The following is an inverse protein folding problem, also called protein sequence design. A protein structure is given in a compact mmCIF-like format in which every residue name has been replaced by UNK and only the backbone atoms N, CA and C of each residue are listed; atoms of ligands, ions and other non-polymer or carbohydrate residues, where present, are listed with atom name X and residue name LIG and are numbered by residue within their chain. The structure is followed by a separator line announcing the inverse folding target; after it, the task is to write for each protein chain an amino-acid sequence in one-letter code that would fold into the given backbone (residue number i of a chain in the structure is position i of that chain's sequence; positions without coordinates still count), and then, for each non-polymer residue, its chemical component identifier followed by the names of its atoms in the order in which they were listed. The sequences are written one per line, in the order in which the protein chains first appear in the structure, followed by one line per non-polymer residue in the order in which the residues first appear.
data_IF_975102937320
#
_entry.id   IF_975102937320
#
_cell.length_a   1.000
_cell.length_b   1.000
_cell.length_c   1.000
_cell.angle_alpha   90.00
_cell.angle_beta   90.00
_cell.angle_gamma   90.00
#
_symmetry.space_group_name_H-M   'P 1'
#
loop_
_entity.id
_entity.type
_entity.pdbx_description
1 polymer ?
#
# COMPACT_ATOMS: atom_id res chain seq x y z
N UNK A 1 -1.88 14.99 -2.62
CA UNK A 1 -2.99 14.26 -1.99
C UNK A 1 -4.30 15.53 -2.29
N UNK A 2 -3.55 16.82 -2.67
CA UNK A 2 -4.29 17.99 -3.02
C UNK A 2 -4.49 18.28 -4.69
N UNK A 3 -3.34 17.78 -5.51
CA UNK A 3 -2.91 17.69 -6.70
C UNK A 3 -4.32 16.91 -7.71
N UNK A 4 -4.75 15.87 -6.97
CA UNK A 4 -5.79 14.57 -7.71
C UNK A 4 -7.13 14.91 -7.02
N UNK A 5 -8.00 15.58 -7.82
CA UNK A 5 -9.02 15.75 -7.41
C UNK A 5 -10.11 15.14 -8.04
N UNK A 6 -9.94 14.39 -9.15
CA UNK A 6 -11.10 13.24 -9.66
C UNK A 6 -10.28 12.31 -10.69
N UNK A 7 -10.93 11.55 -11.31
CA UNK A 7 -10.86 10.87 -12.53
C UNK A 7 -10.23 11.68 -13.62
N UNK A 8 -8.94 11.80 -13.85
CA UNK A 8 -8.15 12.06 -14.85
C UNK A 8 -8.33 13.86 -14.61
N UNK A 9 -8.69 14.33 -13.50
CA UNK A 9 -8.79 15.69 -12.84
C UNK A 9 -7.93 16.33 -11.52
N UNK A 10 -7.25 17.51 -12.32
CA UNK A 10 -5.92 17.75 -11.54
C UNK A 10 -6.56 19.33 -10.98
N UNK A 11 -6.25 19.93 -9.92
CA UNK A 11 -6.49 21.34 -9.22
C UNK A 11 -5.71 22.09 -9.63
N UNK A 12 -4.17 21.73 -10.51
CA UNK A 12 -3.15 22.62 -11.63
C UNK A 12 -3.62 23.18 -11.93
N UNK A 13 -3.89 24.85 -12.67
CA UNK A 13 -4.14 25.38 -13.54
C UNK A 13 -3.42 25.52 -14.37
N UNK A 14 -3.78 26.50 -15.88
CA UNK A 14 -3.52 26.07 -17.32
C UNK A 14 -2.32 26.56 -17.18
N UNK A 15 -1.63 28.03 -16.73
CA UNK A 15 -0.91 28.52 -16.46
C UNK A 15 0.46 27.81 -15.28
N UNK A 16 0.13 26.53 -14.77
CA UNK A 16 1.09 25.98 -13.28
C UNK A 16 1.68 24.75 -14.03
N UNK A 17 2.39 24.90 -13.67
CA UNK A 17 3.50 23.59 -13.81
C UNK A 17 4.19 22.78 -12.22
N UNK A 18 3.80 21.43 -12.28
CA UNK A 18 4.65 20.23 -10.92
C UNK A 18 6.05 20.72 -12.02
N UNK A 19 6.73 21.27 -10.76
CA UNK A 19 8.19 21.61 -11.18
C UNK A 19 8.36 20.21 -10.19
N UNK A 20 8.08 19.78 -9.16
CA UNK A 20 9.22 18.32 -8.20
C UNK A 20 8.15 18.21 -7.53
N UNK A 21 8.77 16.90 -6.69
CA UNK A 21 8.17 16.04 -5.89
C UNK A 21 9.23 15.77 -4.82
N UNK A 22 8.54 16.24 -3.61
CA UNK A 22 10.17 15.96 -2.59
C UNK A 22 9.49 15.11 -1.73
N UNK A 23 10.35 13.52 -1.88
CA UNK A 23 10.57 12.16 -0.91
C UNK A 23 11.33 12.75 0.30
N UNK A 24 10.96 12.90 1.74
CA UNK A 24 12.14 12.74 3.04
C UNK A 24 12.83 11.32 2.79
N UNK A 25 13.89 11.57 3.25
CA UNK A 25 14.62 10.07 3.16
C UNK A 25 14.09 9.66 4.24
N UNK A 26 13.67 8.14 4.63
CA UNK A 26 13.75 7.47 5.70
C UNK A 26 14.82 7.40 6.67
N UNK A 27 14.41 7.53 7.88
CA UNK A 27 15.64 7.50 8.61
C UNK A 27 15.72 5.91 9.64
N UNK A 28 16.87 5.54 10.04
CA UNK A 28 16.68 4.20 10.95
C UNK A 28 16.57 3.20 10.05
N UNK A 29 15.74 2.03 10.58
CA UNK A 29 15.76 0.68 10.68
C UNK A 29 14.08 0.91 9.62
N UNK A 30 13.82 1.40 8.04
CA UNK A 30 13.10 1.34 7.66
C UNK A 30 13.00 0.60 6.43
N UNK A 31 12.36 -0.02 5.77
CA UNK A 31 11.54 -0.82 4.61
C UNK A 31 10.85 -0.94 3.99
N UNK A 32 10.71 -0.77 2.36
CA UNK A 32 9.84 -0.40 1.51
C UNK A 32 9.36 -1.24 0.67
N UNK A 33 8.14 -2.03 0.45
CA UNK A 33 7.59 -2.45 -0.77
C UNK A 33 7.12 -1.90 -1.86
N UNK A 34 7.10 -1.96 -3.16
CA UNK A 34 5.86 -2.04 -4.06
C UNK A 34 5.78 -3.10 -4.75
N UNK A 35 4.08 -3.68 -4.73
CA UNK A 35 3.64 -4.35 -5.32
C UNK A 35 2.66 -4.27 -6.51
N UNK A 36 2.99 -4.58 -8.11
CA UNK A 36 2.23 -3.68 -8.73
C UNK A 36 1.67 -4.90 -9.54
N UNK A 37 -0.13 -5.30 -9.77
CA UNK A 37 -0.28 -6.22 -10.37
C UNK A 37 -1.06 -6.13 -11.70
N UNK A 38 -0.75 -6.54 -13.00
CA UNK A 38 -1.20 -6.14 -14.24
C UNK A 38 -1.80 -7.49 -14.59
N UNK A 39 -2.27 -7.10 -15.92
CA UNK A 39 -2.76 -8.40 -16.92
C UNK A 39 -1.66 -9.15 -17.67
N UNK A 40 -0.49 -8.26 -17.76
CA UNK A 40 0.66 -8.99 -18.49
C UNK A 40 2.00 -8.63 -18.14
N UNK A 41 3.34 -9.72 -18.03
CA UNK A 41 4.10 -8.80 -17.69
C UNK A 41 5.02 -7.35 -18.17
N UNK A 42 4.53 -7.01 -19.25
CA UNK A 42 5.31 -5.90 -19.67
C UNK A 42 4.20 -5.07 -20.27
N UNK A 43 4.50 -3.41 -20.02
CA UNK A 43 3.69 -2.39 -20.53
C UNK A 43 2.33 -2.46 -20.15
N UNK A 44 1.65 -3.07 -18.57
CA UNK A 44 1.00 -3.13 -17.80
C UNK A 44 0.05 -2.05 -16.90
N UNK A 45 -0.87 -1.64 -17.22
CA UNK A 45 -1.57 -0.36 -16.84
C UNK A 45 -2.01 -1.73 -15.03
N UNK A 46 -1.59 -1.39 -14.12
CA UNK A 46 -2.21 -1.33 -12.91
C UNK A 46 -3.81 -2.06 -12.80
N UNK A 47 -3.93 -2.78 -12.48
CA UNK A 47 -5.21 -3.94 -12.09
C UNK A 47 -5.25 -3.21 -9.96
N UNK A 48 -4.36 -3.12 -9.33
CA UNK A 48 -3.94 -2.80 -8.34
C UNK A 48 -2.25 -2.91 -8.35
N UNK A 49 -2.25 -1.87 -7.26
CA UNK A 49 -0.80 -1.48 -6.90
C UNK A 49 -0.74 -1.20 -5.06
N UNK A 50 -0.29 -1.93 -4.77
CA UNK A 50 0.36 -1.46 -2.93
C UNK A 50 1.41 -0.78 -3.06
N UNK A 51 1.91 -0.13 -2.10
CA UNK A 51 2.89 0.80 -1.38
C UNK A 51 3.04 0.97 -0.27
N UNK A 52 4.29 -0.41 0.08
CA UNK A 52 4.01 -0.18 1.64
C UNK A 52 5.48 0.03 2.44
N UNK A 53 5.27 0.83 3.40
CA UNK A 53 6.96 1.57 4.28
C UNK A 53 6.49 0.67 5.89
N UNK A 54 7.59 -0.12 6.13
CA UNK A 54 7.54 -0.21 7.68
C UNK A 54 8.41 0.56 8.42
N UNK A 55 8.80 0.61 9.29
CA UNK A 55 9.69 1.92 10.32
C UNK A 55 9.29 0.63 11.84
N UNK A 56 10.65 0.24 12.04
CA UNK A 56 10.97 -0.54 13.12
C UNK A 56 11.91 0.12 14.48
N UNK A 57 11.23 -0.55 15.22
CA UNK A 57 12.15 0.19 16.66
C UNK A 57 13.40 -0.48 17.10
N UNK A 58 14.16 -0.03 18.03
CA UNK A 58 14.95 -0.71 17.96
C UNK A 58 14.94 -2.61 18.66
N UNK A 59 13.70 -3.14 19.43
CA UNK A 59 13.50 -3.93 19.68
C UNK A 59 12.47 -4.68 18.61
N UNK A 60 12.66 -4.52 17.25
CA UNK A 60 11.77 -4.95 15.97
C UNK A 60 10.40 -5.16 16.09
N UNK A 61 9.67 -3.96 16.96
CA UNK A 61 8.45 -3.61 16.94
C UNK A 61 8.16 -2.68 15.83
N UNK A 62 6.93 -2.63 14.90
CA UNK A 62 6.73 -1.58 14.30
C UNK A 62 6.12 -0.32 14.59
N UNK A 63 7.46 0.32 14.47
CA UNK A 63 7.04 1.89 15.22
C UNK A 63 5.93 2.28 14.07
N UNK A 64 6.07 2.05 12.98
CA UNK A 64 5.32 3.03 12.08
C UNK A 64 5.09 2.06 10.65
N UNK A 65 3.76 1.99 10.60
CA UNK A 65 3.05 1.11 9.49
C UNK A 65 2.65 2.77 8.02
N UNK A 66 3.13 2.42 6.72
CA UNK A 66 2.13 3.19 5.80
C UNK A 66 2.15 2.92 4.70
N UNK A 67 0.80 2.21 4.45
CA UNK A 67 0.36 1.69 3.04
C UNK A 67 -0.90 2.21 2.60
N UNK A 68 -0.44 2.51 0.91
CA UNK A 68 -0.86 2.99 0.21
C UNK A 68 -1.67 2.21 -0.51
N UNK A 69 -2.87 1.62 -1.47
CA UNK A 69 -3.42 1.02 -2.52
C UNK A 69 -3.59 2.18 -4.17
N UNK A 70 -3.68 1.77 -4.97
CA UNK A 70 -3.83 2.51 -6.32
C UNK A 70 -4.73 1.45 -7.18
N UNK A 71 -5.44 2.04 -7.81
CA UNK A 71 -6.37 1.07 -8.58
C UNK A 71 -7.49 0.83 -8.08
N UNK A 72 -8.08 1.26 -6.62
CA UNK A 72 -8.56 0.52 -5.82
C UNK A 72 -10.11 1.84 -5.95
N UNK A 73 -9.90 3.12 -6.11
CA UNK A 73 -10.30 4.06 -5.60
C UNK A 73 -10.09 4.95 -6.98
N UNK A 74 -10.69 6.03 -7.09
CA UNK A 74 -10.76 7.74 -7.94
C UNK A 74 -8.97 7.72 -7.83
N UNK A 75 -8.65 7.63 -6.96
CA UNK A 75 -7.35 8.01 -6.54
C UNK A 75 -6.50 6.92 -6.15
N UNK A 76 -5.23 7.05 -5.83
CA UNK A 76 -4.76 6.47 -4.85
C UNK A 76 -5.03 6.62 -2.94
N UNK A 77 -4.96 6.13 -2.31
CA UNK A 77 -5.50 6.47 -0.86
C UNK A 77 -4.72 5.57 0.34
N UNK A 78 -4.45 5.74 1.62
CA UNK A 78 -3.97 5.43 2.73
C UNK A 78 -5.06 3.94 3.07
N UNK A 79 -4.27 2.82 3.76
CA UNK A 79 -5.18 2.20 4.13
C UNK A 79 -5.06 1.86 5.71
N UNK A 80 -5.49 3.02 6.12
CA UNK A 80 -5.33 3.52 7.57
C UNK A 80 -5.54 2.00 8.70
N UNK A 81 -6.68 1.43 8.55
CA UNK A 81 -6.92 0.37 9.64
C UNK A 81 -5.76 -0.85 9.45
N UNK A 82 -5.53 -1.14 8.09
CA UNK A 82 -4.07 -2.28 8.36
C UNK A 82 -2.67 -1.29 8.89
N UNK A 83 -2.60 0.18 8.72
CA UNK A 83 -1.64 0.56 9.68
C UNK A 83 -1.76 0.44 10.35
N UNK A 84 -2.64 0.95 11.67
CA UNK A 84 -3.03 1.09 12.76
C UNK A 84 -3.04 -0.39 13.65
N UNK A 85 -3.28 -1.58 12.85
CA UNK A 85 -3.02 -2.87 12.73
C UNK A 85 -1.64 -3.24 13.34
N UNK A 86 -1.13 -2.71 12.09
CA UNK A 86 0.43 -3.44 12.39
C UNK A 86 1.48 -2.99 13.47
N UNK A 87 0.66 -1.67 13.64
CA UNK A 87 1.94 -0.68 14.41
C UNK A 87 1.65 -1.41 16.12
N UNK A 88 2.89 -1.25 16.29
CA UNK A 88 3.06 -2.00 17.85
C UNK A 88 2.89 -3.26 17.90
N UNK A 89 3.02 -4.28 16.86
CA UNK A 89 3.17 -5.66 16.72
C UNK A 89 5.10 -5.97 15.92
N UNK A 90 5.02 -7.35 16.20
CA UNK A 90 6.40 -7.71 15.38
C UNK A 90 5.94 -8.64 14.24
N UNK A 91 6.31 -8.36 13.26
CA UNK A 91 5.85 -8.94 12.00
C UNK A 91 6.27 -10.81 12.34
N UNK A 92 5.31 -10.93 12.89
CA UNK A 92 5.40 -12.65 12.48
C UNK A 92 3.83 -12.84 11.62
N UNK A 93 3.72 -14.39 11.47
CA UNK A 93 3.37 -15.25 10.15
C UNK A 93 1.59 -14.83 10.63
N UNK A 94 0.96 -14.75 11.85
CA UNK A 94 -0.15 -14.49 12.08
C UNK A 94 -0.49 -13.14 12.24
N UNK A 95 0.38 -11.98 11.69
CA UNK A 95 0.28 -10.79 11.78
C UNK A 95 0.34 -10.57 10.53
N UNK A 96 0.84 -10.87 9.58
CA UNK A 96 0.92 -10.96 8.35
C UNK A 96 -0.37 -11.37 7.27
N UNK A 97 -0.92 -12.76 8.20
CA UNK A 97 -2.21 -13.35 7.88
C UNK A 97 -3.35 -12.61 7.97
N UNK A 98 -3.48 -11.61 9.49
CA UNK A 98 -4.70 -11.29 9.78
C UNK A 98 -4.53 -9.67 8.86
N UNK A 99 -3.27 -9.16 9.04
CA UNK A 99 -3.48 -8.08 7.77
C UNK A 99 -4.24 -8.23 6.79
N UNK A 100 -3.76 -9.26 6.06
CA UNK A 100 -4.01 -10.11 4.79
C UNK A 100 -5.75 -9.68 5.02
N UNK A 101 -6.14 -10.77 5.69
CA UNK A 101 -7.67 -10.70 6.32
C UNK A 101 -8.61 -9.24 6.00
N UNK A 102 -7.23 -8.52 6.37
CA UNK A 102 -8.14 -6.75 7.52
C UNK A 102 -7.95 -6.01 5.78
N UNK A 103 -6.82 -6.08 5.21
CA UNK A 103 -6.97 -5.00 3.41
C UNK A 103 -7.86 -5.73 2.48
N UNK A 104 -8.52 -7.14 2.42
CA UNK A 104 -9.40 -7.66 2.02
C UNK A 104 -10.97 -7.39 2.09
N UNK A 105 -10.98 -6.84 3.79
CA UNK A 105 -12.21 -6.25 3.98
C UNK A 105 -12.32 -5.14 3.59
N UNK A 106 -11.36 -4.05 4.07
CA UNK A 106 -11.11 -2.25 3.36
C UNK A 106 -11.71 -2.46 1.99
N UNK A 107 -10.92 -3.25 1.36
CA UNK A 107 -11.15 -2.99 -0.61
C UNK A 107 -12.68 -3.34 -0.57
N UNK A 108 -13.01 -4.78 -0.31
CA UNK A 108 -14.43 -5.07 -0.68
C UNK A 108 -15.28 -3.50 -0.04
N UNK A 109 -15.27 -3.36 1.01
CA UNK A 109 -16.02 -2.31 1.41
C UNK A 109 -15.82 -0.88 0.37
N UNK A 110 -14.58 -0.44 0.05
CA UNK A 110 -14.20 0.43 -0.88
C UNK A 110 -15.06 0.34 -2.17
N UNK A 111 -14.79 -0.90 -2.33
CA UNK A 111 -15.61 -0.68 -3.68
C UNK A 111 -16.76 -1.15 -3.97
N UNK A 112 -17.60 -1.66 -3.02
CA UNK A 112 -18.86 -2.06 -2.79
C UNK A 112 -19.79 -2.93 -3.97
N UNK A 113 -20.48 -2.53 -4.45
CA UNK A 113 -21.21 -3.28 -5.23
C UNK A 113 -20.38 -3.68 -6.80
N UNK A 114 -19.20 -2.74 -7.01
CA UNK A 114 -18.81 -3.34 -8.23
C UNK A 114 -18.54 -4.17 -9.14
N UNK A 115 -18.34 -4.85 -10.13
CA UNK A 115 -18.03 -6.23 -10.43
C UNK A 115 -17.13 -6.85 -10.13
N UNK A 116 -15.63 -5.84 -10.10
CA UNK A 116 -14.68 -6.23 -9.88
C UNK A 116 -13.80 -6.00 -8.42
N UNK A 117 -14.78 -6.30 -7.51
CA UNK A 117 -14.75 -6.02 -6.18
C UNK A 117 -14.28 -7.84 -6.00
N UNK A 118 -14.84 -8.57 -5.97
CA UNK A 118 -14.34 -10.10 -5.70
C UNK A 118 -13.30 -10.30 -5.95
N UNK A 119 -12.29 -9.93 -7.15
CA UNK A 119 -11.39 -10.13 -7.50
C UNK A 119 -9.88 -9.23 -7.64
N UNK A 120 -10.33 -7.88 -6.93
CA UNK A 120 -9.82 -6.98 -6.33
C UNK A 120 -9.53 -7.16 -4.61
N UNK A 121 -10.30 -7.59 -3.86
CA UNK A 121 -9.83 -7.99 -2.74
C UNK A 121 -9.50 -8.90 -2.70
N UNK A 122 -9.58 -10.31 -3.20
CA UNK A 122 -8.00 -11.40 -3.39
C UNK A 122 -7.05 -10.82 -3.66
N UNK A 123 -6.93 -10.36 -5.29
CA UNK A 123 -5.34 -9.95 -5.39
C UNK A 123 -4.67 -8.99 -4.08
N UNK A 124 -5.43 -7.94 -3.83
CA UNK A 124 -5.17 -6.63 -2.64
C UNK A 124 -4.44 -7.47 -1.50
N UNK A 125 -5.25 -8.86 -0.64
CA UNK A 125 -4.69 -9.71 0.49
C UNK A 125 -3.13 -10.59 -0.16
N UNK A 126 -3.43 -11.06 -1.13
CA UNK A 126 -1.89 -11.51 -1.81
C UNK A 126 -1.00 -10.75 -2.37
N UNK A 127 -1.34 -9.63 -2.48
CA UNK A 127 0.27 -8.26 -2.77
C UNK A 127 0.16 -7.38 -1.55
N UNK A 128 -0.71 -7.62 -0.56
CA UNK A 128 -0.39 -7.28 0.73
C UNK A 128 0.73 -7.74 1.66
N UNK A 129 0.39 -9.79 1.70
CA UNK A 129 0.83 -10.73 2.11
C UNK A 129 2.53 -10.94 1.33
N UNK A 130 2.40 -10.78 -0.09
CA UNK A 130 3.74 -10.91 -0.54
C UNK A 130 4.64 -9.20 -0.49
N UNK A 131 4.19 -8.72 -0.05
CA UNK A 131 4.89 -7.28 0.36
C UNK A 131 5.59 -7.41 1.75
N UNK A 132 4.58 -8.06 2.71
CA UNK A 132 5.06 -7.71 4.40
C UNK A 132 6.17 -9.17 4.06
N UNK A 133 5.84 -10.20 3.25
CA UNK A 133 7.16 -11.15 3.21
C UNK A 133 8.32 -11.05 3.19
N UNK A 134 8.01 -9.47 2.11
CA UNK A 134 9.34 -9.47 1.34
C UNK A 134 10.11 -8.38 2.31
N UNK A 135 9.66 -7.67 3.20
CA UNK A 135 10.01 -6.69 4.05
C UNK A 135 10.34 -7.73 5.08
N UNK A 136 9.83 -8.79 5.78
CA UNK A 136 10.10 -9.59 6.41
C UNK A 136 11.42 -10.48 6.35
N UNK A 137 11.53 -10.60 5.34
CA UNK A 137 12.87 -11.83 4.55
C UNK A 137 14.21 -10.41 4.39
N UNK A 138 13.61 -9.09 4.14
CA UNK A 138 15.01 -8.18 4.40
C UNK A 138 15.20 -7.80 5.64
N UNK A 139 14.17 -7.59 6.68
CA UNK A 139 14.42 -6.96 8.05
C UNK A 139 14.97 -8.18 9.10
N UNK A 140 14.94 -9.24 8.54
CA UNK A 140 15.48 -10.87 9.34
C UNK A 140 16.93 -11.15 8.18
N UNK A 141 17.46 -10.62 7.51
CA UNK A 141 18.78 -11.08 6.92
C UNK A 141 19.63 -9.77 7.31
N UNK A 142 19.37 -8.65 8.25
CA UNK A 142 20.26 -7.58 8.77
C UNK A 142 20.46 -8.23 10.38
#
# INVERSE_FOLDING_TARGET
EEILVGINKTSIAADELLTSIVIPIPQGKTFASFIKIGRRKALAIARLNIALTLKFAPDNIIEKATLAAGAVGVTAYRIQQVETYLQGKFLTDEVIAEAGKLISLVVADKLGTRPTAPYKKTIAKGALLKALKQIKEEHGGC
#
